data_IF_981099982595
#
_entry.id   IF_981099982595
#
_cell.length_a   1.000
_cell.length_b   1.000
_cell.length_c   1.000
_cell.angle_alpha   90.00
_cell.angle_beta   90.00
_cell.angle_gamma   90.00
#
_symmetry.space_group_name_H-M   'P 1'
#
loop_
_entity.id
_entity.type
_entity.pdbx_description
1 polymer ?
#
# COMPACT_ATOMS: atom_id res chain seq x y z
N UNK A 1 14.32 -3.50 -17.43
CA UNK A 1 14.56 -1.99 -16.53
C UNK A 1 14.21 -2.54 -15.63
N UNK A 2 14.60 -2.27 -13.86
CA UNK A 2 13.97 -2.19 -13.10
C UNK A 2 13.61 -1.40 -12.70
N UNK A 3 13.01 -0.69 -12.70
CA UNK A 3 11.56 0.75 -12.44
C UNK A 3 12.22 0.78 -10.47
N UNK A 4 12.87 1.42 -10.08
CA UNK A 4 12.83 1.57 -8.73
C UNK A 4 11.99 2.62 -8.11
N UNK A 5 11.16 1.70 -7.81
CA UNK A 5 9.87 2.53 -7.44
C UNK A 5 10.36 3.19 -6.12
N UNK A 6 10.32 4.21 -6.40
CA UNK A 6 10.19 5.80 -4.79
C UNK A 6 9.19 5.44 -3.81
N UNK A 7 9.55 5.32 -3.19
CA UNK A 7 8.82 4.54 -1.64
C UNK A 7 9.43 6.18 -0.70
N UNK A 8 8.29 6.75 0.04
CA UNK A 8 8.65 7.61 1.06
C UNK A 8 9.05 6.84 2.34
N UNK A 9 9.33 7.22 3.58
CA UNK A 9 9.17 6.08 4.97
C UNK A 9 7.50 6.24 5.44
N UNK A 10 6.98 7.26 4.95
CA UNK A 10 5.21 7.25 5.58
C UNK A 10 4.28 6.35 4.41
N UNK A 11 5.07 6.32 3.17
CA UNK A 11 4.03 5.37 2.23
C UNK A 11 4.74 4.01 3.19
N UNK A 12 5.80 3.47 2.78
CA UNK A 12 6.46 2.02 3.46
C UNK A 12 5.51 2.24 4.71
N UNK A 13 5.50 2.61 5.36
CA UNK A 13 4.65 2.47 6.53
C UNK A 13 3.44 2.50 6.69
N UNK A 14 2.47 3.14 5.69
CA UNK A 14 0.86 3.19 5.34
C UNK A 14 1.27 1.65 4.94
N UNK A 15 1.76 0.71 4.31
CA UNK A 15 1.46 -0.26 4.02
C UNK A 15 1.41 -1.84 5.01
N UNK A 16 1.55 -1.08 6.15
CA UNK A 16 1.58 -2.60 7.33
C UNK A 16 0.21 -2.31 8.02
N UNK A 17 -0.58 -1.43 7.54
CA UNK A 17 -2.18 -0.83 7.72
C UNK A 17 -3.29 -1.22 6.77
N UNK A 18 -2.45 -1.95 5.42
CA UNK A 18 -3.61 -1.90 4.25
C UNK A 18 -4.08 -3.88 4.35
N UNK A 19 -5.02 -4.11 4.17
CA UNK A 19 -6.46 -3.32 4.19
C UNK A 19 -6.72 -2.84 5.40
N UNK A 20 -7.74 -1.92 4.90
CA UNK A 20 -7.97 -0.88 6.51
C UNK A 20 -9.11 -2.13 6.98
N UNK A 21 -8.87 -1.54 8.62
CA UNK A 21 -9.13 -2.95 9.63
C UNK A 21 -10.03 -1.98 10.65
N UNK A 22 -11.24 -2.20 11.21
CA UNK A 22 -12.45 -1.75 12.29
C UNK A 22 -11.27 -1.41 13.21
N UNK A 23 -11.12 -0.42 13.80
CA UNK A 23 -10.16 -0.39 15.06
C UNK A 23 -8.99 0.08 14.93
N UNK A 24 -8.22 -0.46 13.80
CA UNK A 24 -6.84 0.21 13.01
C UNK A 24 -6.47 1.48 12.60
N UNK A 25 -5.03 1.70 12.52
CA UNK A 25 -5.05 3.15 12.08
C UNK A 25 -5.43 3.27 10.48
N UNK A 26 -6.06 4.43 10.39
CA UNK A 26 -6.53 4.49 8.99
C UNK A 26 -5.40 5.36 8.56
N UNK A 27 -5.61 5.45 7.07
CA UNK A 27 -4.43 5.52 6.03
C UNK A 27 -5.27 6.60 4.86
N UNK A 28 -4.89 7.63 4.87
CA UNK A 28 -5.78 8.54 4.61
C UNK A 28 -5.69 8.39 2.92
N UNK A 29 -6.88 8.47 2.41
CA UNK A 29 -7.46 7.86 0.93
C UNK A 29 -6.49 7.90 -0.25
N UNK A 30 -5.93 9.67 0.08
CA UNK A 30 -4.99 10.24 -0.77
C UNK A 30 -3.59 9.31 -0.52
N UNK A 31 -3.30 8.77 0.45
CA UNK A 31 -1.86 8.12 0.63
C UNK A 31 -2.31 6.79 -0.07
N UNK A 32 -3.77 5.97 0.35
CA UNK A 32 -4.13 4.79 -0.59
C UNK A 32 -4.00 4.59 -1.90
N UNK A 33 -4.17 5.79 -2.05
CA UNK A 33 -4.43 6.20 -3.91
C UNK A 33 -3.03 6.00 -4.73
N UNK A 34 -2.03 6.79 -3.95
CA UNK A 34 -0.49 6.79 -4.15
C UNK A 34 0.08 5.88 -4.35
N UNK A 35 -0.14 4.73 -3.44
CA UNK A 35 0.03 3.33 -3.33
C UNK A 35 -0.54 2.33 -4.32
N UNK A 36 -1.98 2.60 -4.91
CA UNK A 36 -2.60 1.76 -5.95
C UNK A 36 -1.62 2.41 -7.28
N UNK A 37 -1.15 3.89 -7.55
CA UNK A 37 -0.80 4.63 -8.77
C UNK A 37 0.01 3.65 -8.90
N UNK A 38 1.23 3.19 -7.74
CA UNK A 38 2.73 2.71 -7.28
C UNK A 38 2.51 1.19 -7.63
N UNK A 39 1.72 0.97 -7.49
CA UNK A 39 1.27 -0.81 -8.20
C UNK A 39 1.43 -1.32 -6.98
N UNK A 40 1.56 -0.92 -5.74
CA UNK A 40 1.97 -1.46 -4.16
C UNK A 40 0.49 -2.10 -3.49
N UNK A 41 -0.23 -1.33 -4.12
CA UNK A 41 -2.02 -1.31 -3.58
C UNK A 41 -3.26 -1.90 -4.57
N UNK A 42 -3.87 -2.65 -4.62
CA UNK A 42 -4.44 -2.62 -5.86
C UNK A 42 -5.42 -1.70 -5.89
N UNK A 43 -6.52 -1.21 -6.92
CA UNK A 43 -7.64 -0.49 -6.77
C UNK A 43 -8.75 -0.97 -5.94
N UNK A 44 -9.67 -0.65 -5.31
CA UNK A 44 -11.39 -0.86 -4.01
C UNK A 44 -11.75 -2.56 -4.56
N UNK A 45 -11.88 -3.28 -4.29
CA UNK A 45 -12.33 -4.77 -4.07
C UNK A 45 -13.55 -4.51 -4.11
N UNK A 46 -14.25 -5.65 -4.05
CA UNK A 46 -15.82 -5.77 -3.95
C UNK A 46 -16.28 -5.52 -2.22
N UNK A 47 -15.08 -5.51 -1.17
CA UNK A 47 -15.24 -5.26 -0.05
C UNK A 47 -15.12 -4.00 0.06
N UNK A 48 -14.61 -2.81 -1.11
CA UNK A 48 -14.25 -1.30 -1.08
C UNK A 48 -13.31 -0.70 -0.55
N UNK A 49 -12.48 -1.84 -0.20
CA UNK A 49 -11.50 -1.58 0.60
C UNK A 49 -9.85 -2.20 -0.40
N UNK A 50 -8.67 -1.26 -0.36
CA UNK A 50 -7.16 -1.35 -1.05
C UNK A 50 -6.77 -2.62 -0.11
N UNK A 51 -6.03 -3.54 -1.04
CA UNK A 51 -5.31 -4.63 -0.42
C UNK A 51 -3.82 -4.29 -0.81
N UNK A 52 -2.68 -5.12 -0.41
CA UNK A 52 -1.48 -4.86 -0.91
C UNK A 52 -1.53 -5.72 -1.90
N UNK A 53 -0.53 -5.73 -3.26
CA UNK A 53 -0.41 -6.48 -4.07
C UNK A 53 0.95 -7.04 -3.42
N UNK A 54 1.47 -8.27 -4.45
CA UNK A 54 2.47 -9.32 -3.75
C UNK A 54 3.91 -7.97 -3.96
N UNK A 55 3.86 -7.36 -4.86
CA UNK A 55 5.08 -5.88 -4.69
C UNK A 55 4.45 -4.89 -3.16
N UNK A 56 3.54 -4.85 -2.98
CA UNK A 56 3.84 -4.16 -1.57
C UNK A 56 3.75 -4.96 -0.62
N UNK A 57 3.74 -6.05 -0.36
CA UNK A 57 4.10 -6.84 0.55
C UNK A 57 5.18 -7.25 0.60
N UNK A 58 6.05 -7.35 -0.62
CA UNK A 58 7.64 -7.61 -0.52
C UNK A 58 8.11 -6.09 0.31
N UNK A 59 8.05 -4.94 -0.45
CA UNK A 59 8.02 -3.28 0.00
C UNK A 59 8.41 -3.26 1.81
N UNK A 60 7.08 -3.58 2.16
CA UNK A 60 6.72 -4.33 3.67
C UNK A 60 7.38 -4.63 4.60
N UNK A 61 7.93 -5.67 3.62
CA UNK A 61 8.92 -7.03 4.61
C UNK A 61 9.69 -6.01 3.94
N UNK A 62 10.67 -5.33 3.35
CA UNK A 62 12.20 -4.75 3.58
C UNK A 62 13.07 -5.81 2.64
N UNK A 63 11.81 -6.42 1.86
CA UNK A 63 12.63 -7.56 0.64
C UNK A 63 13.27 -6.56 -0.64
N UNK A 64 12.46 -5.14 -0.23
CA UNK A 64 12.84 -4.33 -1.82
C UNK A 64 12.62 -2.84 -1.75
#
# INVERSE_FOLDING_TARGET
MRDQIDITPDERAALYFLPTAVGGKVVPEEMQQRLQEKGLATPPREDGRRWLTELGDEFRRGRR
#
